data_IF_465768712523
#
_entry.id   IF_465768712523
#
_cell.length_a   1.000
_cell.length_b   1.000
_cell.length_c   1.000
_cell.angle_alpha   90.00
_cell.angle_beta   90.00
_cell.angle_gamma   90.00
#
_symmetry.space_group_name_H-M   'P 1'
#
loop_
_entity.id
_entity.type
_entity.pdbx_description
1 polymer ?
#
# COMPACT_ATOMS: atom_id res chain seq x y z
N UNK A 1 -22.31 28.18 19.33
CA UNK A 1 -21.70 26.45 19.24
C UNK A 1 -20.36 26.43 18.60
N UNK A 2 -19.37 26.14 19.35
CA UNK A 2 -18.21 26.29 18.69
C UNK A 2 -17.51 24.50 17.88
N UNK A 3 -17.32 24.38 16.93
CA UNK A 3 -16.94 23.30 15.92
C UNK A 3 -15.42 22.91 16.26
N UNK A 4 -15.23 22.18 17.52
CA UNK A 4 -13.89 21.78 17.63
C UNK A 4 -13.62 21.03 16.56
N UNK A 5 -13.00 21.26 15.41
CA UNK A 5 -12.55 20.05 14.29
C UNK A 5 -10.71 19.75 14.97
N UNK A 6 -10.96 18.65 15.42
CA UNK A 6 -9.78 18.38 16.16
C UNK A 6 -9.25 17.18 14.40
N UNK A 7 -7.99 18.29 14.38
CA UNK A 7 -7.37 17.21 13.14
C UNK A 7 -6.91 15.78 13.69
N UNK A 8 -7.08 14.90 13.72
CA UNK A 8 -6.35 13.65 13.39
C UNK A 8 -5.12 14.08 12.80
N UNK A 9 -4.08 14.41 13.63
CA UNK A 9 -2.86 14.01 12.81
C UNK A 9 -2.36 12.98 13.10
N UNK A 10 -2.62 11.81 12.13
CA UNK A 10 -2.15 10.63 12.33
C UNK A 10 -0.16 10.71 11.39
N UNK A 11 0.21 10.17 12.46
CA UNK A 11 1.60 10.20 12.26
C UNK A 11 2.16 9.51 11.36
N UNK A 12 1.95 9.89 9.79
CA UNK A 12 2.03 8.66 8.40
C UNK A 12 3.60 9.31 8.30
N UNK A 13 4.20 10.09 8.80
CA UNK A 13 5.16 10.93 8.33
C UNK A 13 6.95 9.98 8.31
N UNK A 14 6.36 8.51 8.91
CA UNK A 14 7.87 7.54 8.78
C UNK A 14 7.40 6.42 8.31
N UNK A 15 6.56 6.14 8.28
CA UNK A 15 5.99 4.97 7.23
C UNK A 15 5.51 4.74 6.09
N UNK A 16 6.52 3.25 5.69
CA UNK A 16 6.21 3.18 4.18
C UNK A 16 5.27 2.79 4.07
N UNK A 17 4.75 2.98 2.47
CA UNK A 17 3.52 2.70 2.19
C UNK A 17 3.28 2.82 0.75
N UNK A 18 2.32 1.77 0.19
CA UNK A 18 1.49 1.78 -0.53
C UNK A 18 0.65 2.21 -1.85
N UNK A 19 0.17 3.09 -2.61
CA UNK A 19 -0.44 3.67 -3.28
C UNK A 19 -1.19 2.83 -4.16
N UNK A 20 -2.26 2.25 -4.38
CA UNK A 20 -2.95 1.27 -5.34
C UNK A 20 -3.94 1.77 -6.33
N UNK A 21 -4.18 1.95 -7.42
CA UNK A 21 -5.16 2.17 -8.11
C UNK A 21 -6.17 1.42 -8.53
N UNK A 22 -7.09 2.17 -8.95
CA UNK A 22 -8.67 1.68 -9.76
C UNK A 22 -7.88 1.60 -11.03
N UNK A 23 -9.01 0.43 -12.21
CA UNK A 23 -8.67 0.46 -13.55
C UNK A 23 -7.05 0.89 -13.59
N UNK A 24 -6.55 0.62 -15.29
CA UNK A 24 -5.59 0.65 -15.44
C UNK A 24 -4.99 2.03 -15.25
N UNK A 25 -3.80 2.19 -14.86
CA UNK A 25 -2.93 3.49 -14.74
C UNK A 25 -2.89 3.81 -13.34
N UNK A 26 -2.09 5.03 -13.12
CA UNK A 26 -1.99 5.74 -11.99
C UNK A 26 -2.53 6.89 -11.30
N UNK A 27 -3.96 7.15 -12.45
CA UNK A 27 -4.54 8.11 -12.39
C UNK A 27 -6.15 8.33 -11.44
N UNK A 28 -6.36 6.90 -11.68
CA UNK A 28 -7.96 6.54 -11.10
C UNK A 28 -8.03 7.10 -9.38
N UNK A 29 -9.28 6.71 -9.05
CA UNK A 29 -9.26 6.44 -8.06
C UNK A 29 -8.02 5.44 -7.04
N UNK A 30 -7.85 6.25 -6.02
CA UNK A 30 -6.32 5.22 -4.97
C UNK A 30 -6.79 4.88 -4.08
N UNK A 31 -6.42 3.76 -3.03
CA UNK A 31 -6.09 3.69 -1.98
C UNK A 31 -4.64 3.50 -1.25
N UNK A 32 -4.71 4.11 -0.33
CA UNK A 32 -3.30 4.22 0.51
C UNK A 32 -3.54 2.75 1.39
N UNK A 33 -2.24 1.93 1.89
CA UNK A 33 -1.85 0.87 2.71
C UNK A 33 -0.91 1.21 3.03
N UNK A 34 -1.08 1.70 4.88
CA UNK A 34 0.51 2.20 5.66
C UNK A 34 0.30 1.32 6.72
N UNK A 35 -0.42 0.32 7.19
CA UNK A 35 -0.58 -0.58 8.27
C UNK A 35 0.38 -1.03 7.91
N UNK A 36 1.02 -1.59 9.27
CA UNK A 36 2.01 -2.55 9.43
C UNK A 36 1.59 -4.35 9.70
N UNK A 37 2.09 -5.10 9.01
CA UNK A 37 1.71 -6.61 8.70
C UNK A 37 0.61 -6.62 7.88
N UNK A 38 -0.34 -7.82 7.40
CA UNK A 38 -0.70 -8.17 6.54
C UNK A 38 -2.25 -6.92 6.29
N UNK A 39 -2.40 -6.94 5.13
CA UNK A 39 -3.30 -5.95 4.39
C UNK A 39 -3.93 -6.55 2.83
N UNK A 40 -4.84 -6.52 3.31
CA UNK A 40 -5.67 -6.92 1.22
C UNK A 40 -5.06 -5.82 0.49
N UNK A 41 -4.82 -5.94 -0.81
CA UNK A 41 -4.82 -5.42 -1.77
C UNK A 41 -6.45 -5.57 -2.66
N UNK A 42 -7.11 -4.37 -2.79
CA UNK A 42 -8.57 -4.36 -3.38
C UNK A 42 -8.64 -3.89 -4.86
N UNK A 43 -7.38 -3.08 -5.23
CA UNK A 43 -7.07 -2.43 -6.45
C UNK A 43 -6.30 -2.71 -7.10
N UNK A 44 -6.30 -3.01 -7.97
CA UNK A 44 -5.05 -3.76 -9.36
C UNK A 44 -4.63 -3.09 -10.08
N UNK A 45 -4.95 -2.08 -10.63
CA UNK A 45 -4.51 -0.97 -11.92
C UNK A 45 -3.23 -0.35 -11.84
N UNK A 46 -2.34 -0.42 -11.07
CA UNK A 46 -1.13 -0.30 -10.72
C UNK A 46 -0.76 0.65 -9.27
N UNK A 47 0.19 0.64 -9.17
CA UNK A 47 1.20 1.20 -7.67
C UNK A 47 1.94 1.84 -7.35
N UNK A 48 2.46 2.21 -6.60
CA UNK A 48 3.51 3.16 -5.99
C UNK A 48 3.61 3.20 -4.81
N UNK A 49 5.03 2.32 -4.12
CA UNK A 49 5.12 2.13 -2.93
C UNK A 49 6.27 2.99 -2.88
N UNK A 50 6.20 4.17 -1.53
CA UNK A 50 7.13 4.48 -1.05
C UNK A 50 7.67 3.87 0.28
N UNK A 51 9.15 4.55 -0.02
CA UNK A 51 9.96 3.48 1.33
C UNK A 51 10.51 4.28 2.01
N UNK A 52 9.90 4.20 3.41
CA UNK A 52 10.39 4.87 4.64
C UNK A 52 11.54 4.29 5.48
N UNK A 53 11.90 2.95 5.23
CA UNK A 53 12.68 2.31 6.26
C UNK A 53 11.82 1.00 6.59
N UNK A 54 10.81 0.89 5.60
CA UNK A 54 10.07 -0.52 6.44
C UNK A 54 10.11 -1.52 4.72
N UNK A 55 10.44 -2.68 4.94
CA UNK A 55 10.41 -3.41 3.54
C UNK A 55 8.91 -3.98 3.45
N UNK A 56 8.39 -4.24 2.21
CA UNK A 56 7.15 -4.48 2.25
C UNK A 56 7.37 -6.37 1.07
N UNK A 57 6.09 -6.64 1.27
CA UNK A 57 6.30 -8.27 0.59
C UNK A 57 4.95 -8.75 0.23
N UNK A 58 4.92 -8.67 -1.10
CA UNK A 58 3.60 -9.05 -2.23
C UNK A 58 3.23 -10.16 -2.67
N UNK A 59 1.98 -10.89 -1.94
CA UNK A 59 1.32 -11.97 -2.34
C UNK A 59 -0.08 -12.61 -3.30
N UNK A 60 0.46 -13.44 -3.87
CA UNK A 60 -0.77 -13.23 -4.62
C UNK A 60 -1.83 -14.04 -4.59
N UNK A 61 -1.96 -14.52 -3.16
CA UNK A 61 -2.91 -14.97 -2.67
C UNK A 61 -3.27 -14.00 -1.37
N UNK A 62 -4.59 -14.26 -0.54
CA UNK A 62 -5.05 -12.79 0.33
C UNK A 62 -4.24 -13.32 1.80
N UNK A 63 -4.30 -12.44 2.29
CA UNK A 63 -4.07 -12.27 3.84
C UNK A 63 -2.64 -12.87 4.00
N UNK A 64 -1.67 -12.75 2.98
CA UNK A 64 -0.05 -13.02 3.55
C UNK A 64 0.13 -14.95 3.00
N UNK A 65 -0.30 -15.06 2.41
CA UNK A 65 -0.55 -16.50 2.71
C UNK A 65 0.23 -16.63 1.28
N UNK A 66 1.17 -17.82 1.85
CA UNK A 66 1.58 -18.84 0.42
C UNK A 66 3.22 -17.79 0.72
N UNK A 67 3.93 -17.94 -0.60
CA UNK A 67 5.25 -17.38 -1.15
C UNK A 67 5.14 -16.33 -1.42
N UNK A 68 6.23 -15.32 -0.49
CA UNK A 68 6.02 -13.79 -1.30
C UNK A 68 6.39 -13.86 -2.68
N UNK A 69 6.00 -13.23 -3.95
CA UNK A 69 6.39 -12.84 -5.46
C UNK A 69 7.46 -11.94 -5.24
N UNK A 70 7.12 -10.57 -4.68
CA UNK A 70 8.15 -9.80 -4.51
C UNK A 70 8.00 -8.79 -3.57
N UNK A 71 9.53 -8.45 -3.30
CA UNK A 71 9.89 -8.01 -1.93
C UNK A 71 10.13 -6.57 -2.55
N UNK A 72 9.72 -5.28 -1.66
CA UNK A 72 10.09 -3.98 -1.71
C UNK A 72 10.57 -2.98 -0.71
N UNK A 73 11.74 -2.71 -1.27
CA UNK A 73 12.91 -2.61 -0.22
C UNK A 73 13.62 -1.29 -0.53
N UNK A 74 12.81 -0.36 -1.80
CA UNK A 74 12.79 1.23 -2.20
C UNK A 74 11.69 1.22 -2.96
N UNK A 75 11.96 2.56 -3.44
CA UNK A 75 10.77 3.23 -3.87
C UNK A 75 10.74 2.60 -5.40
N UNK A 76 8.85 2.35 -5.24
CA UNK A 76 8.43 1.53 -6.35
C UNK A 76 7.52 2.04 -7.38
N UNK A 77 7.09 2.15 -8.36
CA UNK A 77 6.12 2.24 -9.09
C UNK A 77 6.18 1.57 -10.57
N UNK A 78 4.66 1.35 -10.88
CA UNK A 78 3.96 0.16 -11.96
C UNK A 78 2.64 0.88 -11.82
N UNK A 79 2.66 1.61 -13.50
CA UNK A 79 1.25 2.09 -13.54
C UNK A 79 0.72 1.52 -14.81
N UNK A 80 1.01 0.26 -14.68
CA UNK A 80 0.13 -1.40 -15.35
C UNK A 80 -0.44 -2.59 -13.98
N UNK A 81 -1.30 -3.01 -14.35
CA UNK A 81 -2.08 -3.78 -13.62
C UNK A 81 -1.32 -5.15 -13.18
N UNK A 82 -1.96 -5.53 -11.80
CA UNK A 82 -1.11 -6.28 -11.27
C UNK A 82 -1.82 -7.69 -10.75
N UNK A 83 -1.02 -8.59 -10.61
CA UNK A 83 -2.15 -9.96 -10.23
C UNK A 83 -1.96 -9.94 -7.98
N UNK A 84 -0.75 -9.13 -7.46
CA UNK A 84 -1.17 -9.52 -6.28
C UNK A 84 -2.61 -9.32 -5.68
N UNK A 85 -2.34 -9.84 -4.26
CA UNK A 85 -4.29 -9.71 -3.50
C UNK A 85 -3.75 -9.55 -2.09
N UNK A 86 -2.60 -9.01 -1.35
CA UNK A 86 -1.94 -8.99 -0.33
C UNK A 86 -0.80 -8.21 -0.27
N UNK A 87 -0.50 -7.41 1.02
CA UNK A 87 1.08 -6.92 1.24
C UNK A 87 1.15 -6.97 2.14
N UNK A 88 2.38 -7.35 2.86
CA UNK A 88 2.78 -7.25 4.23
C UNK A 88 3.71 -6.36 4.24
N UNK A 89 3.55 -5.12 5.27
CA UNK A 89 4.35 -4.01 5.66
C UNK A 89 5.51 -4.39 6.64
N UNK A 90 6.12 -4.86 6.73
CA UNK A 90 7.44 -5.01 8.18
C UNK A 90 7.70 -3.77 8.54
N UNK A 91 7.23 -3.94 9.84
CA UNK A 91 7.48 -3.13 11.24
C UNK A 91 7.86 -4.12 12.02
#
# INVERSE_FOLDING_TARGET
>A
MALVFVALVSDFANASSITVWSGPGCDNSGQIISNCGCSAINLRGGYSFVYNGQTAALYNEGGCRGVAHTRLNADARMCSGFGWKSIFIQC
#
